data_IF_111304228511
#
_entry.id   IF_111304228511
#
_cell.length_a   1.000
_cell.length_b   1.000
_cell.length_c   1.000
_cell.angle_alpha   90.00
_cell.angle_beta   90.00
_cell.angle_gamma   90.00
#
_symmetry.space_group_name_H-M   'P 1'
#
loop_
_entity.id
_entity.type
_entity.pdbx_description
1 polymer ?
#
# COMPACT_ATOMS: atom_id res chain seq x y z
N UNK A 1 -58.40 -48.74 25.07
CA UNK A 1 -57.72 -49.80 26.07
C UNK A 1 -56.12 -50.14 25.03
N UNK A 2 -55.00 -49.68 25.53
CA UNK A 2 -54.01 -50.24 24.77
C UNK A 2 -53.34 -51.63 24.94
N UNK A 3 -52.69 -52.37 24.77
CA UNK A 3 -50.98 -51.69 23.67
C UNK A 3 -50.79 -52.89 22.80
N UNK A 4 -50.00 -52.45 21.83
CA UNK A 4 -49.01 -53.61 21.50
C UNK A 4 -48.25 -52.99 19.89
N UNK A 5 -47.17 -52.95 19.59
CA UNK A 5 -45.75 -52.73 19.29
C UNK A 5 -44.96 -52.23 19.07
N UNK A 6 -43.75 -51.03 19.67
CA UNK A 6 -42.51 -51.06 19.19
C UNK A 6 -42.25 -51.36 17.70
N UNK A 7 -41.65 -50.04 17.73
CA UNK A 7 -39.87 -49.62 16.32
C UNK A 7 -39.33 -48.52 17.00
N UNK A 8 -38.32 -48.37 17.36
CA UNK A 8 -37.72 -47.46 17.25
C UNK A 8 -36.70 -47.27 16.12
N UNK A 9 -37.09 -46.06 14.97
CA UNK A 9 -35.87 -45.67 13.65
C UNK A 9 -35.43 -43.95 14.14
N UNK A 10 -34.64 -43.98 14.79
CA UNK A 10 -34.18 -42.19 15.00
C UNK A 10 -33.77 -42.20 13.58
N UNK A 11 -33.81 -41.53 13.22
CA UNK A 11 -33.49 -40.62 11.62
C UNK A 11 -33.42 -38.84 12.18
N UNK A 12 -31.53 -39.25 12.75
CA UNK A 12 -31.21 -37.56 12.71
C UNK A 12 -30.98 -37.30 10.98
N UNK A 13 -32.15 -36.55 10.87
CA UNK A 13 -31.63 -35.40 9.75
C UNK A 13 -30.67 -34.38 9.61
N UNK A 14 -29.72 -34.19 9.12
CA UNK A 14 -28.48 -33.81 9.21
C UNK A 14 -29.37 -31.60 9.26
N UNK A 15 -28.75 -31.12 9.98
CA UNK A 15 -28.83 -29.73 9.44
C UNK A 15 -27.66 -29.32 8.17
N UNK A 16 -28.03 -28.90 7.15
CA UNK A 16 -27.04 -28.54 6.46
C UNK A 16 -27.12 -26.92 6.63
N UNK A 17 -25.98 -26.31 7.52
CA UNK A 17 -25.84 -25.07 7.51
C UNK A 17 -24.88 -24.70 6.76
N UNK A 18 -24.56 -25.06 5.29
CA UNK A 18 -23.61 -24.55 4.38
C UNK A 18 -23.80 -22.70 4.02
N UNK A 19 -23.37 -21.81 4.73
CA UNK A 19 -22.86 -20.79 3.60
C UNK A 19 -22.18 -20.19 5.21
N UNK A 20 -20.88 -20.11 5.27
CA UNK A 20 -19.91 -19.35 5.56
C UNK A 20 -19.45 -18.17 4.49
N UNK A 21 -20.54 -17.28 4.79
CA UNK A 21 -20.58 -15.84 4.56
C UNK A 21 -19.99 -15.27 6.05
N UNK A 22 -18.54 -15.28 5.52
CA UNK A 22 -17.56 -14.76 6.60
C UNK A 22 -18.32 -13.02 6.83
N UNK A 23 -18.95 -13.00 7.82
CA UNK A 23 -19.16 -11.52 8.11
C UNK A 23 -18.61 -10.67 8.13
N UNK A 24 -17.96 -9.78 7.14
CA UNK A 24 -16.93 -8.73 6.85
C UNK A 24 -16.91 -7.48 8.11
N UNK A 25 -16.25 -7.25 8.62
CA UNK A 25 -16.02 -6.61 10.29
C UNK A 25 -16.64 -5.60 9.58
N UNK A 26 -18.08 -4.89 10.16
CA UNK A 26 -18.59 -3.78 9.55
C UNK A 26 -17.84 -3.17 9.91
N UNK A 27 -17.23 -2.14 8.83
CA UNK A 27 -16.71 -0.49 9.73
C UNK A 27 -18.01 0.21 9.77
N UNK A 28 -17.98 0.47 11.22
CA UNK A 28 -19.35 1.56 11.56
C UNK A 28 -19.30 2.70 10.28
N UNK A 29 -20.76 2.83 9.67
CA UNK A 29 -21.25 3.93 9.06
C UNK A 29 -21.15 5.16 9.30
N UNK A 30 -20.03 5.97 9.37
CA UNK A 30 -19.34 7.38 9.98
C UNK A 30 -20.67 8.05 10.22
N UNK A 31 -21.62 8.20 11.93
CA UNK A 31 -21.67 9.28 11.59
C UNK A 31 -21.47 10.59 11.13
N UNK A 32 -22.63 11.48 10.98
CA UNK A 32 -22.21 12.90 10.93
C UNK A 32 -21.51 13.83 11.47
N UNK A 33 -20.46 13.38 12.20
CA UNK A 33 -19.25 13.77 13.05
C UNK A 33 -18.45 15.36 11.90
N UNK A 34 -18.63 16.20 13.18
CA UNK A 34 -17.96 17.45 12.15
C UNK A 34 -16.77 17.51 13.44
N UNK A 35 -15.42 17.98 13.21
CA UNK A 35 -14.44 18.32 13.90
C UNK A 35 -13.79 19.56 13.09
N UNK A 36 -14.99 20.34 13.94
CA UNK A 36 -14.81 21.88 14.20
C UNK A 36 -13.29 22.60 14.75
N UNK A 37 -12.87 21.66 15.84
CA UNK A 37 -11.14 22.05 16.01
C UNK A 37 -9.99 21.98 15.43
N UNK A 38 -10.61 21.40 14.28
CA UNK A 38 -9.53 20.90 12.85
C UNK A 38 -9.67 22.06 12.10
N UNK A 39 -8.91 22.40 12.09
CA UNK A 39 -8.21 23.61 10.90
C UNK A 39 -7.76 23.79 10.04
N UNK A 40 -6.47 23.41 10.65
CA UNK A 40 -4.85 23.28 10.09
C UNK A 40 -4.63 21.51 10.04
N UNK A 41 -4.80 21.22 8.52
CA UNK A 41 -4.43 19.51 8.38
C UNK A 41 -3.31 19.40 7.56
N UNK A 42 -2.43 18.91 7.75
CA UNK A 42 -1.21 18.30 7.06
C UNK A 42 -1.31 16.85 6.72
N UNK A 43 -0.48 16.81 5.21
CA UNK A 43 -0.02 14.90 5.33
C UNK A 43 1.12 14.67 4.72
N UNK A 44 1.91 14.62 5.36
CA UNK A 44 3.13 14.07 4.44
C UNK A 44 3.26 12.48 4.60
N UNK A 45 4.13 12.10 4.05
CA UNK A 45 4.32 10.87 3.80
C UNK A 45 5.47 10.42 3.03
N UNK A 46 5.20 8.63 2.28
CA UNK A 46 5.25 8.03 1.31
C UNK A 46 4.70 7.65 0.09
N UNK A 47 4.38 6.95 -0.98
CA UNK A 47 3.05 6.95 -1.86
C UNK A 47 1.92 6.26 -1.20
N UNK A 48 2.36 5.67 -0.22
CA UNK A 48 0.74 5.22 0.42
C UNK A 48 -0.38 6.58 0.87
N UNK A 49 0.82 7.59 1.44
CA UNK A 49 0.09 8.76 1.62
C UNK A 49 -0.39 9.61 0.69
N UNK A 50 0.43 9.80 -0.54
CA UNK A 50 0.16 9.88 -2.00
C UNK A 50 -0.74 9.35 -2.25
N UNK A 51 -1.30 8.11 -1.52
CA UNK A 51 -1.96 7.28 -2.41
C UNK A 51 -2.21 6.99 -4.12
N UNK A 52 -0.64 6.60 -4.42
CA UNK A 52 -0.47 6.04 -5.88
C UNK A 52 -1.17 5.30 -6.65
N UNK A 53 -2.18 5.74 -7.61
CA UNK A 53 -3.22 5.02 -8.58
C UNK A 53 -4.49 5.27 -7.80
N UNK A 54 -4.94 5.91 -6.63
CA UNK A 54 -6.22 5.95 -6.02
C UNK A 54 -6.89 7.36 -6.82
N UNK A 55 -8.02 6.76 -7.78
CA UNK A 55 -8.91 8.21 -8.56
C UNK A 55 -8.08 9.23 -9.42
N UNK A 56 -8.50 9.89 -9.56
CA UNK A 56 -8.28 10.97 -10.34
C UNK A 56 -6.68 11.59 -9.66
N UNK A 57 -5.74 11.64 -10.62
CA UNK A 57 -4.07 12.64 -10.29
C UNK A 57 -4.51 13.80 -10.16
N UNK A 58 -4.06 14.05 -8.61
CA UNK A 58 -4.06 15.83 -8.15
C UNK A 58 -2.80 16.50 -8.60
N UNK A 59 -1.90 15.61 -8.03
CA UNK A 59 -0.29 16.17 -8.36
C UNK A 59 0.33 14.96 -9.06
N UNK A 60 1.64 15.52 -10.15
CA UNK A 60 2.20 14.79 -11.21
C UNK A 60 3.38 14.26 -10.75
N UNK A 61 4.50 15.89 -10.27
CA UNK A 61 5.37 15.34 -9.33
C UNK A 61 5.49 14.16 -8.77
N UNK A 62 4.86 14.39 -6.64
CA UNK A 62 4.70 13.72 -6.37
C UNK A 62 3.67 12.36 -6.19
N UNK A 63 2.69 12.29 -7.53
CA UNK A 63 1.87 11.02 -7.77
C UNK A 63 1.00 11.31 -6.35
N UNK A 64 0.09 12.08 -6.43
CA UNK A 64 -1.32 12.67 -5.28
C UNK A 64 -2.40 12.27 -5.73
N UNK A 65 -3.35 11.66 -5.04
CA UNK A 65 -4.81 11.28 -6.04
C UNK A 65 -5.66 11.70 -4.66
N UNK A 66 -7.01 12.02 -5.78
CA UNK A 66 -8.20 11.93 -4.89
C UNK A 66 -8.68 10.84 -4.13
N UNK A 67 -8.46 9.49 -4.44
CA UNK A 67 -8.82 8.85 -3.37
C UNK A 67 -7.92 8.39 -2.36
N UNK A 68 -6.73 8.61 -2.04
CA UNK A 68 -5.81 8.35 -1.32
C UNK A 68 -6.41 8.90 0.45
N UNK A 69 -6.11 8.26 1.33
CA UNK A 69 -6.78 8.36 2.32
C UNK A 69 -6.91 9.76 3.00
N UNK A 70 -5.63 10.41 2.79
CA UNK A 70 -5.91 12.09 3.60
C UNK A 70 -6.38 12.95 2.63
N UNK A 71 -6.69 12.93 1.52
CA UNK A 71 -7.61 13.42 1.13
C UNK A 71 -9.10 13.22 0.93
N UNK A 72 -9.66 11.65 1.47
CA UNK A 72 -10.35 11.75 1.44
C UNK A 72 -11.37 12.09 2.94
N UNK A 73 -10.05 12.06 3.60
CA UNK A 73 -10.24 12.72 5.14
C UNK A 73 -10.58 13.55 4.98
N UNK A 74 -10.10 14.64 4.79
CA UNK A 74 -10.35 15.98 4.43
C UNK A 74 -11.48 16.80 3.68
N UNK A 75 -11.68 15.96 2.47
CA UNK A 75 -12.87 16.26 1.52
C UNK A 75 -14.49 16.09 1.95
N UNK A 76 -14.73 14.48 3.06
CA UNK A 76 -15.25 13.99 2.93
C UNK A 76 -15.63 13.48 4.33
N UNK A 77 -14.82 13.15 5.22
CA UNK A 77 -14.98 12.37 6.63
C UNK A 77 -14.86 13.77 7.29
N UNK A 78 -13.55 14.27 7.42
CA UNK A 78 -13.44 15.57 8.71
C UNK A 78 -14.86 16.80 8.46
N UNK A 79 -16.14 16.26 8.08
CA UNK A 79 -17.13 17.14 7.60
C UNK A 79 -16.82 18.62 6.80
N UNK A 80 -18.11 19.43 6.54
CA UNK A 80 -18.09 20.61 5.94
C UNK A 80 -17.54 22.00 7.13
N UNK A 81 -16.21 22.06 6.47
CA UNK A 81 -15.63 23.66 6.88
C UNK A 81 -14.53 24.37 6.04
N UNK A 82 -15.29 26.02 5.47
CA UNK A 82 -15.17 26.27 4.35
C UNK A 82 -13.77 27.03 4.83
N UNK A 83 -13.69 27.04 6.05
CA UNK A 83 -11.99 27.76 6.75
C UNK A 83 -11.17 26.66 6.92
N UNK A 84 -11.20 25.31 6.77
CA UNK A 84 -10.14 24.01 6.95
C UNK A 84 -9.23 23.93 5.61
N UNK A 85 -7.99 24.37 5.94
CA UNK A 85 -6.93 24.42 5.21
C UNK A 85 -6.20 22.48 5.23
N UNK A 86 -6.12 22.36 3.94
CA UNK A 86 -5.41 20.66 3.86
C UNK A 86 -4.03 21.12 3.62
N UNK A 87 -2.61 20.81 3.78
CA UNK A 87 -1.50 21.10 3.24
C UNK A 87 -0.91 19.25 2.67
N UNK A 88 -1.17 19.32 1.35
CA UNK A 88 -0.86 17.98 1.22
C UNK A 88 0.71 17.78 0.77
N UNK A 89 1.60 17.10 0.93
CA UNK A 89 3.02 17.08 0.93
C UNK A 89 3.53 15.52 0.87
N UNK A 90 2.94 14.42 0.84
CA UNK A 90 3.41 13.09 0.58
C UNK A 90 3.73 13.62 -0.70
N UNK A 91 4.62 12.27 -0.74
CA UNK A 91 5.48 12.15 -2.32
C UNK A 91 6.07 10.91 -2.30
N UNK A 92 5.56 10.05 -3.65
CA UNK A 92 5.75 8.49 -3.82
C UNK A 92 7.66 8.27 -3.66
N UNK A 93 7.96 7.03 -3.41
CA UNK A 93 9.18 6.84 -3.41
C UNK A 93 10.18 7.22 -2.33
N UNK A 94 9.52 8.29 -1.27
CA UNK A 94 10.75 8.93 0.11
C UNK A 94 10.63 8.08 1.22
N UNK A 95 11.68 7.81 1.30
CA UNK A 95 12.50 7.30 2.54
C UNK A 95 11.74 8.64 3.62
N UNK A 96 12.03 8.04 4.85
CA UNK A 96 11.69 8.88 6.24
C UNK A 96 12.93 10.06 6.48
N UNK A 97 14.17 9.79 6.30
CA UNK A 97 14.93 10.93 6.08
C UNK A 97 14.91 11.74 4.96
N UNK A 98 14.65 11.26 3.70
CA UNK A 98 14.22 12.27 2.61
C UNK A 98 12.49 12.54 2.85
N UNK A 99 11.91 12.48 4.28
CA UNK A 99 10.66 13.25 4.44
C UNK A 99 10.92 14.25 5.08
N UNK A 100 11.59 13.86 6.27
CA UNK A 100 12.52 14.96 7.05
C UNK A 100 13.33 15.85 6.92
N UNK A 101 13.59 15.84 5.40
CA UNK A 101 14.85 16.62 5.01
C UNK A 101 14.03 17.61 3.69
N UNK A 102 13.00 17.43 3.32
CA UNK A 102 12.10 18.08 2.27
C UNK A 102 10.51 18.19 2.74
N UNK A 103 9.80 17.41 3.31
CA UNK A 103 8.08 17.53 3.66
C UNK A 103 8.25 18.53 5.08
N UNK A 104 8.97 18.08 6.09
CA UNK A 104 9.13 18.40 7.28
C UNK A 104 9.25 19.93 7.81
N UNK A 105 10.50 20.94 6.70
CA UNK A 105 10.92 21.84 6.38
C UNK A 105 9.67 22.75 6.14
N UNK A 106 9.00 22.25 5.27
CA UNK A 106 7.84 22.83 4.27
C UNK A 106 6.61 22.92 5.27
N UNK A 107 6.01 22.03 6.06
CA UNK A 107 5.21 22.21 7.28
C UNK A 107 4.69 23.54 7.41
N UNK A 108 3.26 23.72 7.49
CA UNK A 108 3.04 24.60 8.39
C UNK A 108 3.35 24.74 9.94
N UNK A 109 3.33 26.35 10.70
CA UNK A 109 3.04 25.40 12.02
C UNK A 109 1.90 25.53 12.84
N UNK A 110 1.71 25.46 14.00
CA UNK A 110 0.19 25.53 14.50
C UNK A 110 -0.97 24.07 13.97
N UNK A 111 0.14 23.28 13.79
CA UNK A 111 -1.00 21.80 12.98
C UNK A 111 -1.95 21.37 13.92
N UNK A 112 -3.29 21.24 13.88
CA UNK A 112 -4.22 20.44 14.43
C UNK A 112 -4.40 18.91 14.19
N UNK A 113 -4.26 18.55 12.59
CA UNK A 113 -3.89 17.42 12.35
C UNK A 113 -3.32 17.04 11.41
N UNK A 114 -1.74 15.93 11.81
CA UNK A 114 -1.02 15.55 11.12
C UNK A 114 -1.42 13.95 10.71
N UNK A 115 -1.31 13.65 9.60
CA UNK A 115 -0.95 12.06 8.73
C UNK A 115 0.26 11.75 8.06
N UNK A 116 0.56 10.70 8.83
CA UNK A 116 2.37 10.46 8.31
C UNK A 116 1.85 8.99 7.79
N UNK A 117 2.74 8.36 6.35
CA UNK A 117 3.23 7.06 6.42
C UNK A 117 4.70 7.20 5.61
N UNK A 118 5.55 6.46 6.45
CA UNK A 118 6.91 6.31 6.38
C UNK A 118 7.12 4.85 6.28
N UNK A 119 8.50 4.35 5.90
CA UNK A 119 9.65 3.07 6.64
C UNK A 119 9.51 1.92 5.75
N UNK A 120 8.31 1.83 4.71
CA UNK A 120 8.25 1.04 3.13
C UNK A 120 9.74 0.90 2.22
N UNK A 121 9.86 2.33 2.23
CA UNK A 121 11.11 2.60 1.61
C UNK A 121 12.45 2.13 2.21
N UNK A 122 12.36 3.16 3.42
CA UNK A 122 13.78 2.64 3.93
C UNK A 122 14.52 1.25 4.04
N UNK A 123 13.47 0.31 4.38
CA UNK A 123 14.02 -0.63 4.31
C UNK A 123 14.13 -1.96 2.80
N UNK A 124 13.74 -0.96 1.88
CA UNK A 124 14.28 -1.48 0.41
C UNK A 124 13.08 -2.60 -0.14
N UNK A 125 11.86 -2.08 -0.15
CA UNK A 125 11.21 -2.85 -0.71
C UNK A 125 11.09 -3.19 -2.18
N UNK A 126 11.46 -2.41 -2.94
CA UNK A 126 12.01 -2.05 -4.46
C UNK A 126 12.48 -3.21 -4.57
N UNK A 127 13.94 -3.01 -4.44
CA UNK A 127 14.77 -5.11 -4.33
C UNK A 127 13.57 -5.93 -4.32
N UNK A 128 12.87 -6.30 -3.40
CA UNK A 128 12.07 -7.65 -2.75
C UNK A 128 11.06 -7.55 -4.51
N UNK A 129 9.75 -6.27 -3.97
CA UNK A 129 9.27 -6.53 -5.23
C UNK A 129 10.17 -6.80 -6.58
N UNK A 130 10.76 -6.42 -6.96
CA UNK A 130 11.64 -6.40 -8.54
C UNK A 130 12.35 -7.94 -8.29
N UNK A 131 12.63 -8.77 -7.19
CA UNK A 131 13.95 -9.89 -6.84
C UNK A 131 12.45 -10.97 -6.83
N UNK A 132 11.71 -10.57 -6.38
CA UNK A 132 10.81 -12.09 -5.79
C UNK A 132 9.36 -12.18 -6.13
N UNK A 133 8.92 -11.11 -6.45
CA UNK A 133 7.31 -10.65 -7.19
C UNK A 133 7.44 -10.74 -8.66
N UNK A 134 7.79 -9.73 -9.38
CA UNK A 134 8.09 -9.17 -10.49
C UNK A 134 9.19 -9.57 -11.17
N UNK A 135 10.02 -9.98 -11.16
CA UNK A 135 11.62 -10.74 -11.36
C UNK A 135 12.06 -9.66 -12.93
N UNK A 136 11.46 -8.54 -12.44
CA UNK A 136 11.90 -7.53 -13.67
C UNK A 136 13.32 -7.47 -14.63
N UNK A 137 14.55 -8.02 -13.52
CA UNK A 137 15.68 -8.20 -14.16
C UNK A 137 16.10 -9.52 -14.61
N UNK A 138 15.60 -10.58 -14.35
CA UNK A 138 15.40 -12.10 -14.57
C UNK A 138 16.45 -12.95 -12.91
N UNK A 139 15.72 -11.93 -11.95
CA UNK A 139 16.27 -12.23 -10.46
C UNK A 139 16.48 -13.84 -10.37
N UNK A 140 17.68 -14.25 -9.81
CA UNK A 140 17.63 -15.64 -9.80
C UNK A 140 16.73 -16.11 -8.21
N UNK A 141 16.52 -17.22 -7.77
CA UNK A 141 15.86 -16.96 -6.55
C UNK A 141 16.84 -16.82 -5.41
N UNK A 142 18.28 -16.55 -5.11
CA UNK A 142 19.54 -16.64 -4.63
C UNK A 142 19.09 -14.59 -4.35
N UNK A 143 18.54 -13.97 -5.44
CA UNK A 143 18.63 -12.36 -5.60
C UNK A 143 17.29 -12.39 -3.98
N UNK A 144 16.41 -12.75 -4.85
CA UNK A 144 14.58 -12.88 -3.81
C UNK A 144 15.25 -13.10 -2.10
N UNK A 145 15.94 -14.41 -1.92
CA UNK A 145 16.52 -14.59 -0.28
C UNK A 145 17.22 -13.44 -0.11
N UNK A 146 18.31 -13.19 -1.09
CA UNK A 146 19.56 -12.52 -0.24
C UNK A 146 18.25 -10.56 -0.01
N UNK A 147 17.34 -10.25 -0.63
CA UNK A 147 16.83 -9.34 -0.95
C UNK A 147 15.85 -9.42 0.57
N UNK A 148 15.41 -10.55 0.46
CA UNK A 148 14.31 -10.65 2.31
C UNK A 148 15.25 -10.59 3.33
N UNK A 149 16.71 -11.16 3.05
CA UNK A 149 17.29 -11.12 4.32
C UNK A 149 18.17 -10.03 4.65
N UNK A 150 18.50 -8.82 3.78
CA UNK A 150 18.88 -7.47 4.23
C UNK A 150 18.00 -6.68 4.17
N UNK A 151 16.05 -7.02 3.73
CA UNK A 151 15.22 -6.01 4.31
C UNK A 151 15.17 -6.14 5.91
N UNK A 152 15.00 -7.57 6.21
CA UNK A 152 15.11 -8.43 7.54
C UNK A 152 15.96 -7.57 8.60
N UNK A 153 17.59 -7.38 7.99
CA UNK A 153 18.16 -6.97 8.93
C UNK A 153 18.03 -5.59 9.48
N UNK A 154 17.77 -4.86 8.30
CA UNK A 154 17.23 -3.07 8.25
C UNK A 154 16.12 -3.09 9.10
N UNK A 155 15.39 -3.95 9.50
CA UNK A 155 13.99 -3.61 10.13
C UNK A 155 14.32 -4.17 11.93
N UNK A 156 15.31 -5.15 11.71
CA UNK A 156 15.89 -5.68 12.91
C UNK A 156 16.79 -4.74 13.76
N UNK A 157 17.55 -4.09 13.06
CA UNK A 157 18.25 -3.16 13.51
C UNK A 157 17.49 -1.94 14.21
N UNK A 158 17.12 -1.23 15.60
CA UNK A 158 16.56 -0.68 16.29
C UNK A 158 17.72 0.80 15.74
N UNK A 159 18.67 0.51 15.27
CA UNK A 159 19.63 1.37 14.99
C UNK A 159 19.17 2.45 13.81
N UNK A 160 18.33 1.97 13.08
CA UNK A 160 18.28 2.45 11.22
C UNK A 160 16.50 3.11 11.54
N UNK A 161 15.70 1.81 11.03
CA UNK A 161 14.21 2.19 11.33
C UNK A 161 14.19 3.36 12.17
N UNK A 162 13.74 2.42 13.86
CA UNK A 162 13.23 2.94 14.69
C UNK A 162 13.82 4.52 14.60
N UNK A 163 15.29 4.61 14.92
CA UNK A 163 16.13 5.86 14.76
C UNK A 163 15.39 7.29 14.13
N UNK A 164 15.34 6.45 12.91
CA UNK A 164 15.08 7.53 11.17
C UNK A 164 13.30 8.18 11.84
N UNK A 165 12.97 7.38 12.26
CA UNK A 165 11.41 7.12 12.41
C UNK A 165 10.97 8.10 13.46
N UNK A 166 11.93 7.62 14.56
CA UNK A 166 11.60 8.74 15.65
C UNK A 166 12.33 9.72 15.59
N UNK A 167 12.98 10.13 14.86
CA UNK A 167 14.05 11.38 14.37
C UNK A 167 12.83 12.26 13.52
N UNK A 168 11.94 11.85 13.04
CA UNK A 168 11.21 12.40 11.78
C UNK A 168 10.06 12.74 12.87
N UNK A 169 9.01 12.00 13.60
CA UNK A 169 8.21 12.08 14.54
C UNK A 169 8.81 13.52 15.49
N UNK A 170 9.94 13.06 16.05
CA UNK A 170 10.38 14.19 16.96
C UNK A 170 10.49 15.71 16.09
N UNK A 171 10.71 15.53 14.47
CA UNK A 171 11.35 17.07 14.00
C UNK A 171 9.67 17.32 13.86
N UNK A 172 8.15 16.91 13.66
CA UNK A 172 7.04 17.20 13.49
C UNK A 172 6.19 17.42 14.24
N UNK A 173 6.92 17.70 16.03
CA UNK A 173 6.13 18.09 17.18
C UNK A 173 6.24 19.79 17.60
N UNK A 174 7.18 20.35 16.62
CA UNK A 174 7.29 21.90 17.04
C UNK A 174 6.25 22.28 16.03
N UNK A 175 5.81 21.62 15.15
CA UNK A 175 4.67 22.19 14.08
C UNK A 175 3.14 22.25 14.36
N UNK A 176 3.18 21.36 15.43
CA UNK A 176 1.90 20.53 16.16
C UNK A 176 1.41 22.17 17.06
N UNK A 177 0.51 22.36 16.49
CA UNK A 177 -0.61 23.19 17.74
C UNK A 177 -0.76 22.25 19.35
N UNK A 178 -1.15 22.99 20.62
CA UNK A 178 -0.98 22.59 21.63
C UNK A 178 -1.70 21.55 21.62
N UNK A 179 -2.69 21.55 20.93
CA UNK A 179 -4.05 20.35 20.88
C UNK A 179 -3.95 18.97 19.91
N UNK A 180 -2.85 19.67 18.68
CA UNK A 180 -2.41 18.87 17.65
C UNK A 180 -2.48 17.08 17.98
N UNK A 181 -2.77 16.31 16.77
CA UNK A 181 -2.58 15.20 16.89
C UNK A 181 -1.68 14.65 16.03
N UNK A 182 -0.68 13.38 15.59
CA UNK A 182 -0.12 13.22 14.82
C UNK A 182 -0.48 11.33 14.28
N UNK A 183 -1.06 11.18 14.05
CA UNK A 183 -1.01 9.73 13.38
C UNK A 183 -0.45 9.46 12.16
N UNK A 184 0.49 8.13 12.85
CA UNK A 184 1.52 7.36 11.72
C UNK A 184 0.59 6.16 11.00
N UNK A 185 0.50 6.20 9.95
CA UNK A 185 -0.52 4.51 9.55
C UNK A 185 0.59 3.82 9.12
N UNK A 186 0.00 2.37 9.59
CA UNK A 186 0.99 1.01 9.55
C UNK A 186 0.96 0.47 8.16
N UNK A 187 1.29 -0.65 7.32
CA UNK A 187 1.11 -0.97 6.29
C UNK A 187 0.61 -2.89 6.64
N UNK A 188 -0.52 -3.00 5.62
CA UNK A 188 -1.04 -4.51 5.33
C UNK A 188 -0.24 -5.41 5.08
N UNK A 189 -0.65 -6.90 5.39
CA UNK A 189 0.24 -7.53 4.55
C UNK A 189 -0.34 -8.27 3.40
N UNK A 190 0.49 -8.31 2.47
CA UNK A 190 0.20 -8.48 0.81
C UNK A 190 -0.55 -9.55 0.68
N UNK A 191 -0.35 -10.65 0.83
CA UNK A 191 -0.92 -12.17 0.91
C UNK A 191 -1.63 -12.46 1.67
N UNK A 192 -2.65 -13.25 1.26
CA UNK A 192 -3.26 -14.40 2.00
C UNK A 192 -2.38 -15.63 2.48
N UNK A 193 -2.09 -16.59 3.53
CA UNK A 193 -1.40 -17.33 3.74
C UNK A 193 -1.82 -18.85 4.05
N UNK A 194 -3.70 -18.60 4.07
CA UNK A 194 -4.11 -19.97 4.77
C UNK A 194 -4.15 -21.18 3.94
N UNK A 195 -3.91 -21.34 2.81
CA UNK A 195 -3.68 -22.49 2.09
C UNK A 195 -2.59 -21.69 1.05
N UNK A 196 -1.91 -22.99 -0.10
CA UNK A 196 -1.43 -23.25 -1.03
C UNK A 196 -1.38 -22.91 -2.44
N UNK A 197 -2.83 -22.63 -2.24
CA UNK A 197 -3.47 -21.86 -4.38
C UNK A 197 -2.97 -21.43 -4.79
N UNK A 198 -2.20 -20.53 -4.46
CA UNK A 198 -0.95 -19.28 -5.03
C UNK A 198 0.55 -20.43 -5.03
N UNK A 199 0.63 -21.18 -4.63
CA UNK A 199 1.90 -22.07 -5.27
C UNK A 199 2.24 -21.73 -6.52
N UNK A 200 1.71 -22.18 -7.70
CA UNK A 200 1.91 -22.03 -9.30
C UNK A 200 1.34 -20.70 -9.50
N UNK A 201 1.29 -19.79 -8.99
CA UNK A 201 1.03 -18.31 -9.40
C UNK A 201 2.53 -17.51 -9.55
N UNK A 202 3.05 -17.08 -10.71
CA UNK A 202 3.81 -16.20 -11.45
C UNK A 202 3.50 -14.66 -11.32
N UNK A 203 3.86 -13.62 -10.67
CA UNK A 203 4.13 -12.28 -11.50
C UNK A 203 5.00 -11.85 -11.99
N UNK A 204 6.07 -12.84 -12.02
CA UNK A 204 7.24 -12.60 -13.14
C UNK A 204 6.98 -12.16 -14.57
N UNK A 205 6.86 -10.82 -15.09
CA UNK A 205 7.05 -10.02 -16.15
C UNK A 205 7.27 -10.76 -17.46
N UNK A 206 8.62 -11.40 -17.52
CA UNK A 206 9.44 -12.34 -18.17
C UNK A 206 9.09 -13.97 -18.33
N UNK A 207 7.95 -14.42 -17.62
CA UNK A 207 7.70 -15.48 -17.58
C UNK A 207 7.50 -16.41 -18.94
N UNK A 208 7.50 -16.25 -19.96
CA UNK A 208 7.51 -16.41 -21.90
C UNK A 208 8.88 -16.16 -21.86
N UNK A 209 10.15 -16.07 -21.29
CA UNK A 209 11.23 -15.96 -21.65
C UNK A 209 12.32 -16.44 -20.56
N UNK A 210 12.10 -16.27 -19.19
CA UNK A 210 12.59 -16.88 -18.07
C UNK A 210 12.46 -18.26 -18.14
N UNK A 211 13.64 -19.29 -17.85
CA UNK A 211 13.50 -20.33 -17.63
C UNK A 211 13.94 -20.96 -16.16
N UNK A 212 13.95 -19.69 -15.18
CA UNK A 212 13.44 -19.76 -13.93
C UNK A 212 12.62 -18.27 -13.28
N UNK A 213 11.56 -19.09 -13.21
CA UNK A 213 10.49 -17.94 -12.08
C UNK A 213 10.24 -18.19 -10.90
N UNK A 214 10.19 -17.07 -10.05
CA UNK A 214 9.75 -17.09 -8.54
C UNK A 214 8.18 -17.10 -8.71
N UNK A 215 7.56 -17.87 -8.16
CA UNK A 215 5.96 -18.62 -7.81
C UNK A 215 5.67 -17.64 -6.76
N UNK A 216 4.62 -17.47 -6.01
CA UNK A 216 4.34 -16.72 -5.07
C UNK A 216 3.83 -18.07 -3.98
N UNK A 217 4.97 -19.08 -3.89
CA UNK A 217 4.65 -20.09 -2.67
C UNK A 217 4.53 -19.53 -1.72
N UNK A 218 3.75 -20.19 -0.33
CA UNK A 218 3.26 -20.25 0.52
C UNK A 218 4.34 -19.06 1.60
N UNK A 219 5.88 -20.19 1.53
CA UNK A 219 6.82 -19.64 2.69
C UNK A 219 7.40 -18.70 2.07
N UNK A 220 6.96 -18.13 0.46
CA UNK A 220 7.59 -16.09 0.11
C UNK A 220 6.54 -15.71 0.52
N UNK A 221 5.23 -16.38 0.64
CA UNK A 221 3.99 -15.13 0.98
C UNK A 221 4.43 -14.97 2.31
N UNK A 222 4.49 -15.72 3.18
CA UNK A 222 4.74 -15.81 4.49
C UNK A 222 5.92 -15.01 5.03
N UNK A 223 7.16 -15.18 4.40
CA UNK A 223 8.47 -14.43 4.27
C UNK A 223 8.04 -12.41 4.43
N UNK A 224 7.08 -12.44 3.25
CA UNK A 224 7.14 -10.90 2.63
C UNK A 224 5.94 -10.82 3.81
N UNK A 225 5.13 -11.09 4.19
CA UNK A 225 3.83 -10.32 5.56
C UNK A 225 5.01 -10.53 6.82
N UNK A 226 5.77 -10.96 7.02
CA UNK A 226 6.75 -11.08 8.37
C UNK A 226 7.48 -9.85 8.09
N UNK A 227 8.04 -9.26 7.26
CA UNK A 227 8.10 -8.11 6.89
C UNK A 227 7.64 -6.80 7.19
N UNK A 228 6.16 -7.18 6.61
CA UNK A 228 5.50 -6.13 6.93
C UNK A 228 4.94 -5.80 8.46
N UNK A 229 5.08 -7.11 8.96
CA UNK A 229 4.60 -7.23 10.49
C UNK A 229 5.73 -6.50 11.07
N UNK A 230 7.02 -6.86 11.11
CA UNK A 230 8.34 -6.07 11.46
C UNK A 230 8.21 -4.81 11.27
N UNK A 231 7.84 -4.48 10.37
CA UNK A 231 8.07 -2.90 10.33
C UNK A 231 6.47 -2.17 11.02
N UNK A 232 5.82 -2.91 10.80
CA UNK A 232 4.89 -1.96 11.25
C UNK A 232 4.67 -2.30 12.96
N UNK A 233 5.50 -3.66 13.44
CA UNK A 233 6.26 -3.36 15.06
C UNK A 233 6.91 -2.58 15.28
N UNK A 234 8.08 -2.12 14.91
CA UNK A 234 9.11 -0.62 14.64
C UNK A 234 7.54 0.74 14.90
N UNK A 235 7.51 0.59 14.08
CA UNK A 235 6.12 2.08 13.73
C UNK A 235 5.59 2.08 15.20
N UNK A 236 4.76 0.71 15.90
CA UNK A 236 4.29 0.47 16.93
C UNK A 236 4.92 0.98 18.41
N UNK A 237 6.23 0.48 18.15
CA UNK A 237 7.02 1.07 19.24
C UNK A 237 7.65 2.46 19.25
N UNK A 238 7.82 2.75 17.99
CA UNK A 238 8.27 5.00 17.79
C UNK A 238 6.55 5.55 18.17
N UNK A 239 5.52 5.42 18.18
CA UNK A 239 4.33 5.70 18.20
C UNK A 239 4.70 5.87 20.15
N UNK A 240 4.51 4.37 20.39
CA UNK A 240 4.39 3.76 21.94
C UNK A 240 5.43 5.25 22.95
N UNK A 241 6.77 5.27 22.52
CA UNK A 241 8.17 6.01 23.01
C UNK A 241 7.71 7.47 22.39
N UNK A 242 7.24 7.57 21.52
CA UNK A 242 6.59 9.35 21.13
C UNK A 242 5.58 9.99 21.87
N UNK A 243 4.70 9.23 22.85
CA UNK A 243 3.72 9.73 24.01
C UNK A 243 2.62 10.24 23.02
N UNK A 244 1.17 10.73 24.33
CA UNK A 244 0.03 10.93 24.15
C UNK A 244 -0.23 11.34 22.92
N UNK A 245 0.28 12.54 21.89
CA UNK A 245 0.70 13.17 21.13
C UNK A 245 0.59 12.64 19.48
N UNK A 246 1.08 11.44 19.87
CA UNK A 246 1.17 10.39 18.23
C UNK A 246 0.23 9.23 18.46
N UNK A 247 -0.28 8.52 17.58
CA UNK A 247 -0.78 7.79 17.60
C UNK A 247 -0.79 6.68 16.42
N UNK A 248 -1.02 5.14 16.73
CA UNK A 248 -0.75 4.20 15.47
C UNK A 248 -1.78 4.19 14.74
N UNK A 249 -2.34 3.76 13.54
CA UNK A 249 -3.19 2.97 12.55
C UNK A 249 -2.49 2.09 12.11
N UNK A 250 -3.67 0.93 12.88
CA UNK A 250 -3.33 -0.82 12.21
C UNK A 250 -4.69 -0.97 11.51
N UNK A 251 -4.11 -0.51 10.40
CA UNK A 251 -5.10 -1.17 9.08
C UNK A 251 -5.01 -2.72 8.29
N UNK A 252 -3.87 -4.14 9.25
CA UNK A 252 -3.52 -4.88 8.67
C UNK A 252 -4.79 -5.68 8.33
N UNK A 253 -5.01 -5.53 10.10
CA UNK A 253 -6.41 -6.64 10.70
C UNK A 253 -7.80 -6.13 9.70
N UNK A 254 -8.19 -5.22 9.78
CA UNK A 254 -9.27 -4.93 8.59
C UNK A 254 -8.86 -5.30 7.35
N UNK A 255 -7.75 -5.42 6.28
CA UNK A 255 -7.67 -5.76 5.24
C UNK A 255 -7.88 -7.13 4.66
N UNK A 256 -7.36 -7.77 6.17
CA UNK A 256 -6.78 -9.53 6.38
C UNK A 256 -8.54 -9.60 6.48
N UNK A 257 -9.50 -8.80 7.52
CA UNK A 257 -10.83 -9.48 7.26
C UNK A 257 -11.89 -9.29 6.40
N UNK A 258 -11.28 -8.41 5.98
CA UNK A 258 -11.93 -7.67 4.26
C UNK A 258 -11.67 -9.06 3.17
N UNK A 259 -11.08 -9.69 3.54
CA UNK A 259 -9.99 -10.63 2.57
C UNK A 259 -9.62 -9.54 1.16
N UNK A 260 -8.71 -8.75 1.94
CA UNK A 260 -8.32 -7.61 0.45
C UNK A 260 -6.85 -8.13 0.21
N UNK A 261 -6.32 -9.02 0.80
CA UNK A 261 -5.27 -9.55 -0.28
C UNK A 261 -4.76 -10.00 -1.40
N UNK A 262 -3.68 -10.09 -2.25
CA UNK A 262 -3.47 -11.03 -2.96
C UNK A 262 -3.35 -12.25 -2.12
N UNK A 263 -3.81 -13.62 -3.30
CA UNK A 263 -4.13 -15.07 -2.68
C UNK A 263 -4.67 -15.42 -1.61
N UNK A 264 -5.44 -14.72 -1.22
CA UNK A 264 -6.97 -15.24 -0.20
C UNK A 264 -7.21 -16.26 -0.57
N UNK A 265 -7.52 -17.21 0.33
CA UNK A 265 -8.15 -18.94 0.22
C UNK A 265 -8.91 -18.89 -0.65
N UNK A 266 -9.18 -19.80 -1.78
CA UNK A 266 -10.18 -20.14 -2.43
C UNK A 266 -10.89 -19.25 -3.74
N UNK A 267 -9.69 -18.27 -3.92
CA UNK A 267 -9.56 -16.72 -4.98
C UNK A 267 -8.36 -17.57 -5.94
N UNK A 268 -9.13 -17.59 -7.29
CA UNK A 268 -8.39 -18.09 -8.41
C UNK A 268 -7.66 -16.81 -8.73
N UNK A 269 -5.99 -16.86 -8.68
CA UNK A 269 -5.66 -15.45 -8.90
C UNK A 269 -4.74 -15.87 -10.66
N UNK A 270 -4.65 -14.56 -11.20
CA UNK A 270 -5.09 -13.25 -11.18
C UNK A 270 -6.38 -12.69 -11.10
N UNK A 271 -6.73 -12.16 -10.42
CA UNK A 271 -7.68 -11.73 -9.93
C UNK A 271 -8.25 -10.47 -10.14
N UNK A 272 -8.33 -9.29 -10.62
CA UNK A 272 -7.32 -8.36 -10.59
C UNK A 272 -8.54 -6.72 -9.71
N UNK A 273 -9.87 -7.36 -10.48
CA UNK A 273 -10.79 -6.60 -10.35
C UNK A 273 -11.71 -7.35 -9.29
N UNK A 274 -11.63 -8.52 -8.69
CA UNK A 274 -11.94 -9.32 -7.74
C UNK A 274 -12.68 -8.06 -6.31
N UNK A 275 -14.30 -8.35 -6.18
CA UNK A 275 -14.22 -7.69 -4.62
C UNK A 275 -13.54 -7.89 -3.66
N UNK A 276 -13.57 -6.74 -3.00
CA UNK A 276 -12.79 -6.13 -1.68
C UNK A 276 -11.03 -6.50 -1.59
N UNK A 277 -11.10 -6.73 -3.20
CA UNK A 277 -9.16 -6.69 -3.09
C UNK A 277 -8.82 -5.10 -2.81
N UNK A 278 -7.71 -4.63 -1.38
CA UNK A 278 -7.36 -3.87 -1.39
C UNK A 278 -6.17 -2.92 -2.19
N UNK A 279 -5.56 -3.87 -2.71
CA UNK A 279 -4.14 -3.71 -3.40
C UNK A 279 -4.68 -3.38 -5.00
N UNK A 280 -3.98 -2.95 -5.81
CA UNK A 280 -3.67 -2.91 -7.60
C UNK A 280 -2.98 -4.32 -7.13
N UNK A 281 -3.60 -4.81 -8.04
CA UNK A 281 -2.52 -6.22 -9.02
C UNK A 281 -2.18 -5.62 -10.51
N UNK A 282 -1.68 -6.73 -11.08
CA UNK A 282 -1.54 -6.59 -12.47
C UNK A 282 -2.43 -6.72 -13.04
N UNK A 283 -2.84 -5.72 -14.09
CA UNK A 283 -4.27 -5.50 -14.65
C UNK A 283 -5.68 -5.27 -14.14
N UNK A 284 -5.04 -4.60 -13.06
CA UNK A 284 -6.59 -4.08 -11.84
C UNK A 284 -6.60 -3.13 -12.69
N UNK A 285 -8.29 -2.50 -12.99
CA UNK A 285 -9.06 -1.27 -13.68
C UNK A 285 -10.25 -0.81 -12.63
N UNK A 286 -9.82 0.71 -11.94
CA UNK A 286 -10.57 1.15 -11.44
C UNK A 286 -11.97 1.68 -12.23
N UNK A 287 -13.04 1.80 -11.39
CA UNK A 287 -14.58 1.88 -12.18
C UNK A 287 -14.20 3.04 -12.94
N UNK A 288 -14.33 3.58 -14.61
CA UNK A 288 -14.27 4.59 -14.88
C UNK A 288 -12.91 4.70 -15.41
N UNK A 289 -11.77 3.92 -15.20
CA UNK A 289 -10.42 4.27 -15.78
C UNK A 289 -10.73 3.97 -17.17
N UNK A 290 -9.72 4.53 -18.27
CA UNK A 290 -9.56 3.82 -19.69
C UNK A 290 -8.26 3.27 -19.77
N UNK A 291 -8.18 1.78 -20.30
CA UNK A 291 -6.92 1.09 -19.89
C UNK A 291 -5.92 1.66 -20.99
N UNK A 292 -6.37 2.40 -21.92
CA UNK A 292 -5.47 2.94 -22.78
C UNK A 292 -4.69 4.03 -22.22
N UNK A 293 -5.49 4.90 -21.63
CA UNK A 293 -4.36 6.18 -20.84
C UNK A 293 -3.95 5.53 -19.70
N UNK A 294 -4.44 4.61 -19.01
CA UNK A 294 -3.25 3.85 -18.21
C UNK A 294 -2.30 3.17 -18.50
N UNK A 295 -1.62 2.73 -19.82
CA UNK A 295 -0.82 2.01 -20.62
C UNK A 295 -0.31 3.44 -21.24
N UNK A 296 -0.84 4.45 -21.65
CA UNK A 296 0.34 5.56 -22.11
C UNK A 296 0.16 6.64 -21.45
N UNK A 297 -0.02 6.69 -20.20
CA UNK A 297 0.25 7.72 -19.03
C UNK A 297 1.90 7.07 -19.02
N UNK A 298 2.55 7.53 -19.53
CA UNK A 298 3.93 8.17 -19.15
C UNK A 298 4.54 8.99 -18.15
N UNK A 299 4.43 9.18 -16.96
CA UNK A 299 4.02 10.84 -16.18
C UNK A 299 5.73 11.45 -15.88
N UNK A 300 5.93 12.35 -16.14
CA UNK A 300 7.79 13.34 -15.78
C UNK A 300 7.48 13.20 -14.49
N UNK A 301 9.02 13.50 -14.17
CA UNK A 301 9.72 13.42 -12.89
C UNK A 301 9.14 12.80 -11.71
N UNK A 302 9.57 11.13 -12.01
CA UNK A 302 9.31 10.59 -11.09
C UNK A 302 11.50 10.41 -10.43
N UNK A 303 11.16 10.63 -9.10
CA UNK A 303 12.53 11.13 -8.35
C UNK A 303 13.39 10.03 -8.47
N UNK A 304 14.68 9.57 -8.71
CA UNK A 304 15.96 8.72 -8.76
C UNK A 304 15.44 7.64 -7.83
N UNK A 305 15.24 7.66 -6.45
CA UNK A 305 15.65 6.89 -5.41
C UNK A 305 14.22 6.99 -5.29
N UNK A 306 12.49 6.69 -5.88
CA UNK A 306 11.65 6.21 -5.73
C UNK A 306 11.77 5.03 -6.07
N UNK A 307 10.74 3.54 -5.71
CA UNK A 307 10.54 2.80 -6.08
C UNK A 307 10.55 2.80 -7.62
N UNK A 308 9.98 3.55 -8.66
CA UNK A 308 9.63 3.02 -9.55
C UNK A 308 11.28 4.03 -10.36
N UNK A 309 11.96 4.69 -9.87
CA UNK A 309 13.05 5.45 -9.86
C UNK A 309 13.81 4.11 -9.99
N UNK A 310 14.45 3.27 -9.13
CA UNK A 310 14.32 2.39 -9.05
C UNK A 310 14.42 1.19 -10.01
N UNK A 311 13.27 1.10 -10.01
CA UNK A 311 12.86 -0.27 -11.19
C UNK A 311 13.59 0.40 -12.42
N UNK A 312 13.36 1.67 -13.19
CA UNK A 312 14.12 2.41 -14.26
C UNK A 312 15.41 2.50 -14.06
N UNK A 313 16.20 2.18 -12.42
CA UNK A 313 17.42 2.09 -13.13
C UNK A 313 17.84 0.77 -13.35
N UNK A 314 17.36 0.26 -13.03
CA UNK A 314 17.20 -1.54 -13.29
C UNK A 314 17.27 -1.99 -14.79
N UNK A 315 15.97 -1.48 -15.52
CA UNK A 315 15.32 -1.62 -17.01
C UNK A 315 16.76 -1.20 -17.50
N UNK A 316 17.30 0.00 -17.30
CA UNK A 316 18.20 0.61 -18.05
C UNK A 316 19.68 -0.03 -17.96
N UNK A 317 19.82 -0.87 -17.25
CA UNK A 317 20.95 -1.83 -16.78
C UNK A 317 20.55 -2.62 -17.32
N UNK A 318 19.76 -3.30 -17.24
CA UNK A 318 19.17 -4.66 -18.14
C UNK A 318 19.39 -4.33 -19.70
N UNK A 319 18.79 -3.46 -20.59
CA UNK A 319 19.04 -3.21 -21.67
C UNK A 319 20.66 -2.73 -22.24
N UNK A 320 21.39 -2.29 -21.14
CA UNK A 320 23.06 -2.24 -21.45
C UNK A 320 23.27 -3.96 -21.60
N UNK A 321 22.98 -4.97 -20.91
CA UNK A 321 23.24 -6.31 -20.72
C UNK A 321 23.12 -6.89 -21.55
N UNK A 322 21.86 -6.69 -22.62
CA UNK A 322 20.86 -7.05 -23.70
C UNK A 322 20.47 -6.29 -24.96
N UNK A 323 21.86 -6.03 -25.49
CA UNK A 323 21.46 -4.93 -26.07
C UNK A 323 20.27 -5.35 -27.79
N UNK A 324 19.93 -6.60 -27.77
CA UNK A 324 18.96 -7.63 -28.85
C UNK A 324 17.74 -7.40 -27.96
N UNK A 325 17.85 -6.89 -27.18
CA UNK A 325 16.00 -6.48 -26.28
C UNK A 325 15.50 -5.17 -26.68
N UNK A 326 14.70 -4.99 -26.76
CA UNK A 326 13.67 -3.71 -26.21
C UNK A 326 12.22 -3.80 -25.83
N UNK A 327 12.06 -2.80 -24.96
CA UNK A 327 10.43 -2.40 -23.17
C UNK A 327 9.63 -2.78 -24.52
N UNK A 328 8.62 -3.38 -24.52
CA UNK A 328 7.46 -3.05 -25.32
C UNK A 328 6.32 -2.79 -23.67
N UNK A 329 5.15 -2.43 -24.37
CA UNK A 329 4.66 -1.69 -22.88
C UNK A 329 3.50 -2.88 -22.47
N UNK A 330 3.48 -3.50 -23.27
CA UNK A 330 1.81 -4.69 -23.16
C UNK A 330 2.79 -6.38 -22.65
N UNK A 331 4.06 -6.17 -23.21
CA UNK A 331 4.82 -7.70 -23.51
C UNK A 331 5.90 -7.30 -22.80
N UNK A 332 6.62 -6.58 -22.00
CA UNK A 332 7.82 -5.97 -21.94
C UNK A 332 8.94 -6.16 -22.84
N UNK A 333 10.32 -6.77 -22.09
CA UNK A 333 11.52 -7.02 -23.15
C UNK A 333 10.65 -7.85 -23.88
N UNK A 334 11.42 -7.52 -25.40
CA UNK A 334 11.18 -8.53 -26.39
C UNK A 334 12.37 -8.71 -27.22
N UNK A 335 11.94 -9.65 -27.91
CA UNK A 335 13.50 -9.98 -28.69
C UNK A 335 13.57 -9.34 -30.31
N UNK A 336 14.30 -8.55 -30.19
CA UNK A 336 14.36 -7.41 -31.48
C UNK A 336 14.31 -8.64 -32.90
N UNK A 337 14.70 -9.38 -32.77
CA UNK A 337 14.99 -10.05 -34.17
C UNK A 337 13.56 -11.26 -33.95
N UNK A 338 12.89 -11.56 -32.88
CA UNK A 338 11.57 -12.20 -33.07
C UNK A 338 10.14 -11.40 -33.88
N UNK A 339 10.15 -9.94 -33.48
CA UNK A 339 9.13 -9.07 -33.25
C UNK A 339 9.04 -8.37 -34.73
N UNK A 340 9.47 -8.65 -35.58
CA UNK A 340 9.44 -7.92 -37.14
C UNK A 340 9.76 -6.54 -36.85
N UNK A 341 10.98 -6.09 -36.72
CA UNK A 341 11.54 -4.64 -36.88
C UNK A 341 11.22 -3.57 -37.19
N UNK A 342 10.98 -2.47 -36.32
CA UNK A 342 10.77 -0.89 -36.89
C UNK A 342 12.47 -0.20 -36.77
N UNK A 343 12.97 0.97 -37.59
CA UNK A 343 14.09 1.34 -37.78
C UNK A 343 14.63 2.06 -36.79
N UNK A 344 15.88 1.66 -36.78
CA UNK A 344 17.05 2.92 -36.01
C UNK A 344 16.18 4.52 -35.28
N UNK A 345 16.44 4.40 -34.77
CA UNK A 345 16.63 5.78 -33.98
C UNK A 345 17.15 5.41 -32.52
N UNK A 346 18.31 5.00 -32.58
CA UNK A 346 19.26 4.84 -30.78
C UNK A 346 18.30 6.39 -30.22
N UNK A 347 17.92 6.35 -28.62
CA UNK A 347 18.07 7.44 -27.65
C UNK A 347 18.14 6.57 -26.28
N UNK A 348 19.80 5.64 -26.31
CA UNK A 348 19.77 5.29 -25.17
C UNK A 348 20.38 6.43 -24.11
N UNK A 349 19.88 7.20 -23.32
CA UNK A 349 20.41 8.31 -22.61
C UNK A 349 19.04 8.70 -21.48
N UNK A 350 19.31 8.46 -19.98
CA UNK A 350 18.66 8.92 -19.27
C UNK A 350 16.79 8.66 -19.16
N UNK A 351 16.01 8.46 -20.01
CA UNK A 351 14.83 8.15 -20.04
C UNK A 351 14.27 7.18 -19.89
N UNK A 352 14.46 6.33 -19.08
CA UNK A 352 14.01 4.91 -18.88
C UNK A 352 13.39 4.94 -17.69
N UNK A 353 12.92 5.76 -17.02
CA UNK A 353 12.30 6.38 -15.64
C UNK A 353 10.80 6.35 -15.88
N UNK A 354 10.34 6.27 -17.24
CA UNK A 354 9.44 7.12 -18.17
C UNK A 354 8.43 6.15 -18.79
N UNK A 355 9.29 4.59 -18.53
CA UNK A 355 8.67 3.41 -19.02
C UNK A 355 7.42 2.47 -18.25
N UNK A 356 7.87 3.01 -17.43
CA UNK A 356 6.87 2.05 -16.55
C UNK A 356 5.06 2.63 -16.47
N UNK A 357 4.12 2.32 -17.30
CA UNK A 357 3.28 2.90 -17.34
C UNK A 357 2.09 2.78 -15.69
N UNK A 358 1.27 4.01 -15.54
CA UNK A 358 0.74 3.79 -14.42
C UNK A 358 -0.02 2.30 -13.60
N UNK A 359 -0.65 1.70 -14.79
CA UNK A 359 -1.18 0.48 -14.53
C UNK A 359 -0.12 -0.34 -13.83
N UNK A 360 1.07 -0.24 -13.56
CA UNK A 360 2.75 -0.72 -13.11
C UNK A 360 2.61 -0.36 -11.69
N UNK A 361 2.97 0.73 -12.56
CA UNK A 361 3.39 1.38 -10.73
C UNK A 361 2.51 1.63 -9.15
N UNK A 362 1.17 1.26 -9.89
CA UNK A 362 0.15 1.30 -8.79
C UNK A 362 0.26 -0.15 -7.97
N UNK A 363 0.66 -1.17 -8.07
CA UNK A 363 0.54 -2.57 -8.09
C UNK A 363 1.20 -2.61 -6.77
N UNK A 364 0.85 -3.34 -5.73
CA UNK A 364 0.86 -3.01 -4.04
C UNK A 364 0.78 -1.73 -3.49
N UNK A 365 0.29 -0.63 -4.34
CA UNK A 365 -0.54 0.65 -3.10
C UNK A 365 -2.02 0.17 -3.39
N UNK A 366 -2.66 0.67 -2.30
CA UNK A 366 -4.13 0.63 -1.97
C UNK A 366 -4.59 1.15 -2.63
N UNK A 367 -5.81 0.23 -3.26
CA UNK A 367 -6.75 0.74 -4.27
C UNK A 367 -8.27 1.88 -3.27
N UNK A 368 -8.78 2.66 -3.69
CA UNK A 368 -9.93 3.48 -3.14
C UNK A 368 -10.04 3.11 -1.96
N UNK A 369 -11.00 1.67 -1.93
CA UNK A 369 -11.76 0.83 -1.07
C UNK A 369 -10.38 0.78 0.58
N UNK A 370 -9.08 0.44 -0.17
CA UNK A 370 -8.26 0.37 1.06
C UNK A 370 -7.79 1.46 1.46
N UNK A 371 -7.78 2.69 0.78
CA UNK A 371 -7.49 4.03 1.14
C UNK A 371 -8.89 4.35 2.06
N UNK A 372 -10.03 4.02 1.55
CA UNK A 372 -10.98 4.06 2.65
C UNK A 372 -11.21 3.90 4.06
N UNK A 373 -10.76 2.52 3.85
CA UNK A 373 -10.43 1.67 5.56
C UNK A 373 -9.67 2.37 6.27
N UNK A 374 -8.57 2.82 5.71
CA UNK A 374 -7.26 3.71 6.64
C UNK A 374 -8.19 5.35 6.64
N UNK A 375 -8.31 5.61 6.40
CA UNK A 375 -9.34 7.11 6.25
C UNK A 375 -10.62 7.06 7.34
N UNK A 376 -11.52 5.70 7.40
CA UNK A 376 -11.90 5.54 8.56
C UNK A 376 -11.79 4.67 10.22
N UNK A 377 -10.64 4.33 9.99
CA UNK A 377 -9.74 3.94 11.45
C UNK A 377 -9.32 5.23 11.67
N UNK A 378 -8.52 5.97 10.85
CA UNK A 378 -8.19 7.28 11.19
C UNK A 378 -9.21 8.31 12.05
N UNK A 379 -10.80 8.22 11.10
CA UNK A 379 -12.26 8.73 12.05
C UNK A 379 -12.40 7.93 13.38
N UNK A 380 -12.50 7.00 12.99
CA UNK A 380 -13.06 6.53 14.39
C UNK A 380 -11.93 6.63 15.56
N UNK A 381 -10.84 6.55 15.18
CA UNK A 381 -9.83 7.30 16.35
C UNK A 381 -10.20 8.72 16.52
N UNK A 382 -9.98 9.29 15.61
CA UNK A 382 -10.60 11.12 16.43
C UNK A 382 -12.11 11.18 16.86
N UNK A 383 -12.51 10.28 16.56
CA UNK A 383 -14.03 10.42 17.64
C UNK A 383 -13.99 9.70 18.81
N UNK A 384 -13.22 8.62 19.05
CA UNK A 384 -12.71 8.46 20.47
C UNK A 384 -12.14 9.00 20.92
N UNK A 385 -11.19 9.79 20.82
CA UNK A 385 -10.23 10.31 20.95
C UNK A 385 -9.85 12.28 21.30
N UNK A 386 -10.41 12.69 20.06
CA UNK A 386 -10.40 13.84 20.17
C UNK A 386 -10.45 14.72 20.88
N UNK A 387 -9.88 16.00 20.59
CA UNK A 387 -9.93 17.24 22.24
C UNK A 387 -11.36 17.41 22.26
N UNK A 388 -12.10 17.71 21.07
CA UNK A 388 -13.31 18.30 21.14
C UNK A 388 -14.34 17.33 21.79
N UNK A 389 -14.30 16.02 22.03
CA UNK A 389 -15.54 15.39 23.15
C UNK A 389 -15.13 15.87 24.57
N UNK A 390 -14.02 16.14 24.84
CA UNK A 390 -14.19 15.56 26.64
C UNK A 390 -14.80 17.43 26.83
N UNK A 391 -15.32 18.13 26.41
CA UNK A 391 -16.26 18.67 26.96
C UNK A 391 -17.66 18.68 26.73
N UNK A 392 -18.22 17.63 25.96
CA UNK A 392 -19.85 17.49 26.18
C UNK A 392 -20.00 16.73 26.52
N UNK A 393 -19.11 15.49 27.19
CA UNK A 393 -19.13 14.73 28.29
C UNK A 393 -19.58 14.99 29.73
N UNK A 394 -18.88 15.92 30.23
CA UNK A 394 -19.31 16.27 31.38
C UNK A 394 -20.82 17.34 31.64
N UNK A 395 -21.37 17.35 30.67
CA UNK A 395 -22.71 18.48 30.81
C UNK A 395 -24.15 17.45 30.54
N UNK A 396 -23.76 16.15 30.34
CA UNK A 396 -25.47 15.41 30.69
C UNK A 396 -25.52 14.44 32.00
#
# INVERSE_FOLDING_TARGET
MLPHSLLLLLTAALATSNSNTLDQIPLEAPLPTTFPWIQRFASIGDSYSAGLGAGGRLDFYCSRYAKSYPNILHTSLLGHNQNRTHQFLACSGQTSTEILETQVPALSHDLDLLTISAGGNDIGLSPILSNCVYQFYMASEDDCKTSIQEAAQRVASKDQLYKNITTLISATKPKMSPHGIIYLTGYAGFFGVDDDGCDNVTWAVWSTVESSKQYLKLELREALNALVRAVNSVLLDVVSDSGPGVRFIDYNAHIEALRGRYCEAGVAEPAPNRPALAFYEWDTMDSGEDPKKLRNRTGEDVPKDSFEGDIAKRINKTLREHPEWEFDPDKGFVNKTKAGGVDDKGAVGDTIHWLLPDSWKRVFHLRPEGHEVVARLLLEHLEKNGNGMKKDRLEL
#
